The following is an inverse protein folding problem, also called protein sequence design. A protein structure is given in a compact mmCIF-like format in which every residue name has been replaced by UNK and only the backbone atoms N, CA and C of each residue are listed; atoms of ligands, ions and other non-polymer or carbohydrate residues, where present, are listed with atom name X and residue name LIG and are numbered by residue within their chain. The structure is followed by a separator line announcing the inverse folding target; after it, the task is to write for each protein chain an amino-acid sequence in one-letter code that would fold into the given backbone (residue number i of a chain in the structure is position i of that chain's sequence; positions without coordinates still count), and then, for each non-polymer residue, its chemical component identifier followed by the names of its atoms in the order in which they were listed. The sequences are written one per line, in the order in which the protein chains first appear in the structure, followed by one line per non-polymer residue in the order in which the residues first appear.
data_IF_398710424721
#
_entry.id   IF_398710424721
#
_cell.length_a   1.000
_cell.length_b   1.000
_cell.length_c   1.000
_cell.angle_alpha   90.00
_cell.angle_beta   90.00
_cell.angle_gamma   90.00
#
_symmetry.space_group_name_H-M   'P 1'
#
loop_
_entity.id
_entity.type
_entity.pdbx_description
1 polymer ?
#
# COMPACT_ATOMS: atom_id res chain seq x y z
N UNK A 1 35.80 28.00 11.08
CA UNK A 1 34.72 27.01 9.90
C UNK A 1 34.07 26.27 10.72
N UNK A 2 32.49 26.60 11.19
CA UNK A 2 32.10 25.18 12.08
C UNK A 2 31.71 24.03 11.24
N UNK A 3 31.88 23.00 11.64
CA UNK A 3 31.13 21.72 11.18
C UNK A 3 29.75 21.23 11.51
N UNK A 4 28.80 21.23 10.39
CA UNK A 4 27.28 20.72 11.41
C UNK A 4 27.19 19.72 11.69
N UNK A 5 27.00 19.16 12.72
CA UNK A 5 25.97 18.10 13.56
C UNK A 5 25.64 17.20 13.09
N UNK A 6 24.87 17.23 11.76
CA UNK A 6 24.13 15.99 11.46
C UNK A 6 25.08 15.33 10.62
N UNK A 7 26.12 14.82 11.01
CA UNK A 7 26.72 13.63 10.34
C UNK A 7 26.97 12.78 11.14
N UNK A 8 26.62 12.44 12.17
CA UNK A 8 26.84 11.37 13.53
C UNK A 8 25.86 10.23 13.56
N UNK A 9 25.51 10.58 13.05
CA UNK A 9 23.97 9.15 13.46
C UNK A 9 23.71 8.13 12.00
N UNK A 10 24.94 7.83 11.49
CA UNK A 10 24.78 6.53 10.46
C UNK A 10 26.19 5.89 10.38
N UNK A 11 25.99 4.63 11.91
CA UNK A 11 26.31 3.61 12.10
C UNK A 11 25.81 2.57 12.38
N UNK A 12 25.66 1.37 11.55
CA UNK A 12 25.36 -0.21 11.66
C UNK A 12 24.52 -0.41 11.31
N UNK A 13 23.63 -0.93 10.39
CA UNK A 13 23.13 -2.13 9.89
C UNK A 13 23.87 -3.23 9.22
N UNK A 14 24.39 -4.22 10.22
CA UNK A 14 25.09 -5.00 9.83
C UNK A 14 24.03 -6.19 9.79
N UNK A 15 24.00 -6.69 8.00
CA UNK A 15 23.07 -7.75 7.57
C UNK A 15 24.26 -8.75 8.07
N UNK A 16 24.00 -9.74 8.56
CA UNK A 16 24.21 -11.03 8.89
C UNK A 16 23.66 -11.92 7.58
N UNK A 17 24.03 -12.30 6.57
CA UNK A 17 23.78 -13.32 5.81
C UNK A 17 24.51 -14.73 6.11
N UNK A 18 24.02 -15.52 6.30
CA UNK A 18 24.05 -17.28 6.97
C UNK A 18 22.58 -18.03 6.51
N UNK A 19 22.56 -18.79 5.44
CA UNK A 19 22.19 -19.80 4.92
C UNK A 19 22.43 -20.07 3.40
N UNK A 20 23.48 -20.69 3.14
CA UNK A 20 23.66 -21.71 1.82
C UNK A 20 23.46 -22.67 2.51
N UNK A 21 22.88 -23.50 0.89
CA UNK A 21 22.81 -24.96 0.89
C UNK A 21 21.19 -25.81 1.19
N UNK A 22 20.69 -26.00 0.56
CA UNK A 22 20.88 -27.27 -0.45
C UNK A 22 19.36 -27.29 -1.48
N UNK A 23 20.09 -27.43 -2.69
CA UNK A 23 19.25 -28.33 -3.58
C UNK A 23 19.73 -29.45 -3.92
N UNK A 24 19.65 -31.31 -4.24
CA UNK A 24 19.36 -31.59 -5.90
C UNK A 24 18.41 -32.38 -6.43
N UNK A 25 17.97 -32.41 -7.23
CA UNK A 25 18.07 -33.70 -7.84
C UNK A 25 17.08 -32.87 -9.84
N UNK A 26 17.92 -33.60 -10.61
CA UNK A 26 16.41 -33.18 -12.27
C UNK A 26 15.69 -34.27 -12.25
N UNK A 27 15.20 -34.16 -13.18
CA UNK A 27 14.67 -35.08 -14.26
C UNK A 27 14.19 -34.06 -15.91
N UNK A 28 14.79 -34.46 -16.51
CA UNK A 28 14.67 -34.29 -17.86
C UNK A 28 13.07 -34.78 -18.84
N UNK A 29 12.54 -33.74 -19.42
CA UNK A 29 11.68 -34.16 -20.57
C UNK A 29 12.01 -33.13 -21.58
N UNK A 30 12.72 -33.62 -22.86
CA UNK A 30 11.75 -33.24 -23.97
C UNK A 30 10.91 -33.76 -25.06
N UNK A 31 9.99 -33.26 -25.42
CA UNK A 31 9.51 -33.29 -26.57
C UNK A 31 8.76 -32.18 -27.42
N UNK A 32 9.11 -31.73 -28.61
CA UNK A 32 9.02 -31.64 -29.69
C UNK A 32 7.14 -30.52 -29.66
N UNK A 33 7.08 -29.77 -30.97
CA UNK A 33 6.65 -29.16 -31.93
C UNK A 33 5.76 -29.58 -32.41
N UNK A 34 4.65 -28.90 -32.84
CA UNK A 34 4.16 -27.95 -33.46
C UNK A 34 2.64 -27.28 -34.00
N UNK A 35 2.82 -26.35 -35.07
CA UNK A 35 2.27 -25.60 -35.18
C UNK A 35 0.86 -25.77 -35.75
N UNK A 36 -0.20 -25.00 -35.64
CA UNK A 36 -1.15 -24.49 -36.00
C UNK A 36 -1.93 -23.38 -35.87
N UNK A 37 -2.16 -22.47 -37.45
CA UNK A 37 -2.83 -21.31 -37.37
C UNK A 37 -4.40 -21.18 -37.41
N UNK A 38 -4.69 -19.65 -37.23
CA UNK A 38 -6.44 -19.73 -37.69
C UNK A 38 -7.37 -19.58 -36.34
N UNK A 39 -7.61 -17.94 -36.57
CA UNK A 39 -8.92 -17.33 -36.96
C UNK A 39 -9.88 -17.03 -35.91
N UNK A 40 -10.72 -16.11 -35.98
CA UNK A 40 -11.94 -15.09 -36.14
C UNK A 40 -11.67 -15.15 -34.22
N UNK A 41 -11.93 -14.07 -34.15
CA UNK A 41 -12.90 -13.23 -33.14
C UNK A 41 -13.34 -11.60 -33.21
N UNK A 42 -14.22 -11.37 -33.72
CA UNK A 42 -14.91 -10.11 -33.88
C UNK A 42 -14.42 -8.83 -32.79
N UNK A 43 -14.26 -7.90 -33.33
CA UNK A 43 -14.29 -6.24 -32.50
C UNK A 43 -15.28 -5.83 -32.59
N UNK A 44 -15.39 -6.17 -31.46
CA UNK A 44 -17.09 -5.05 -30.87
C UNK A 44 -16.35 -3.81 -30.35
N UNK A 45 -16.08 -2.79 -30.62
CA UNK A 45 -15.90 -1.52 -29.75
C UNK A 45 -17.25 -1.33 -28.94
N UNK A 46 -17.35 -0.83 -27.71
CA UNK A 46 -18.15 -0.64 -27.12
C UNK A 46 -17.26 0.66 -26.35
N UNK A 47 -17.77 1.74 -26.41
CA UNK A 47 -17.48 3.14 -26.11
C UNK A 47 -18.62 3.24 -24.36
N UNK A 48 -17.73 3.18 -23.83
CA UNK A 48 -18.09 4.52 -22.57
C UNK A 48 -19.46 5.13 -22.32
N UNK A 49 -19.43 4.76 -20.91
CA UNK A 49 -20.61 5.33 -19.86
C UNK A 49 -20.31 4.80 -18.73
N UNK A 50 -19.20 5.21 -17.77
CA UNK A 50 -19.37 5.22 -16.72
C UNK A 50 -19.20 6.63 -15.78
N UNK A 51 -19.71 6.70 -15.57
CA UNK A 51 -19.97 8.38 -14.70
C UNK A 51 -20.06 7.87 -13.45
N UNK A 52 -19.78 8.03 -12.55
CA UNK A 52 -19.25 8.62 -11.12
C UNK A 52 -20.56 8.58 -10.17
N UNK A 53 -19.88 7.96 -9.23
CA UNK A 53 -20.26 8.62 -8.00
C UNK A 53 -18.79 8.18 -6.93
N UNK A 54 -17.88 9.35 -6.59
CA UNK A 54 -17.17 9.68 -6.01
C UNK A 54 -17.68 8.99 -4.27
N UNK A 55 -16.90 8.45 -3.89
CA UNK A 55 -15.99 8.31 -3.18
C UNK A 55 -14.75 7.86 -2.43
N UNK A 56 -13.84 8.58 -2.41
CA UNK A 56 -12.52 8.40 -1.96
C UNK A 56 -12.33 8.95 -0.59
N UNK A 57 -12.73 7.87 0.01
CA UNK A 57 -12.91 7.92 1.56
C UNK A 57 -11.51 7.58 1.64
N UNK A 58 -10.64 8.14 2.55
CA UNK A 58 -9.21 7.92 2.84
C UNK A 58 -9.52 6.99 4.03
N UNK A 59 -8.13 5.65 4.11
CA UNK A 59 -8.08 4.89 4.77
C UNK A 59 -7.50 5.60 6.19
N UNK A 60 -8.43 5.56 7.29
CA UNK A 60 -8.40 6.23 8.38
C UNK A 60 -9.36 6.75 9.35
N UNK A 61 -10.83 6.87 8.86
CA UNK A 61 -12.01 7.05 9.44
C UNK A 61 -12.41 5.61 10.31
N UNK A 62 -12.59 5.54 11.25
CA UNK A 62 -13.32 4.61 12.38
C UNK A 62 -14.20 3.75 11.94
N UNK A 63 -14.07 2.53 11.52
CA UNK A 63 -14.94 1.67 11.11
C UNK A 63 -15.92 1.14 11.95
N UNK A 64 -16.09 1.70 13.34
CA UNK A 64 -16.49 1.52 14.38
C UNK A 64 -18.04 1.42 13.99
N UNK A 65 -18.89 0.33 14.12
CA UNK A 65 -20.44 0.03 14.02
C UNK A 65 -20.73 1.41 15.17
N UNK A 66 -21.61 2.51 15.29
CA UNK A 66 -22.35 3.11 16.44
C UNK A 66 -23.67 2.05 16.71
N UNK A 67 -23.59 1.81 17.90
CA UNK A 67 -24.16 0.10 18.73
C UNK A 67 -25.61 1.56 18.69
N UNK A 68 -25.75 2.56 19.08
CA UNK A 68 -26.61 2.64 19.82
C UNK A 68 -27.82 3.26 18.64
N UNK A 69 -27.11 3.80 17.38
CA UNK A 69 -27.53 4.88 16.10
C UNK A 69 -28.23 2.94 15.96
N UNK A 70 -27.54 2.18 15.30
CA UNK A 70 -27.73 0.31 15.21
C UNK A 70 -28.85 0.10 15.50
N UNK A 71 -29.18 0.05 17.23
CA UNK A 71 -29.95 -0.34 18.13
C UNK A 71 -31.29 0.38 17.68
N UNK A 72 -31.53 1.80 17.67
CA UNK A 72 -31.88 2.99 17.57
C UNK A 72 -32.90 2.35 15.74
N UNK A 73 -32.17 2.25 14.97
CA UNK A 73 -33.18 1.69 13.50
C UNK A 73 -33.71 0.43 13.95
N UNK A 74 -33.35 -0.25 14.64
CA UNK A 74 -33.78 -1.68 14.34
C UNK A 74 -35.15 -1.97 15.65
N UNK A 75 -34.79 -1.05 16.71
CA UNK A 75 -36.30 -0.84 17.22
C UNK A 75 -37.35 -0.01 16.21
N UNK A 76 -37.11 0.91 15.23
CA UNK A 76 -37.72 1.57 14.57
C UNK A 76 -38.43 0.64 13.48
N UNK A 77 -37.47 0.15 12.85
CA UNK A 77 -37.72 -1.51 11.93
C UNK A 77 -38.69 -2.05 13.03
N UNK A 78 -38.76 -2.67 14.23
CA UNK A 78 -39.76 -3.53 14.72
C UNK A 78 -40.96 -2.38 14.60
N UNK A 79 -40.95 -1.07 15.24
CA UNK A 79 -42.26 -0.34 15.21
C UNK A 79 -43.34 0.13 14.23
N UNK A 80 -42.05 0.02 12.91
CA UNK A 80 -42.22 0.06 11.79
C UNK A 80 -43.38 -1.58 10.79
N UNK A 81 -43.14 -2.34 11.65
CA UNK A 81 -43.30 -3.72 11.00
C UNK A 81 -44.22 -3.93 11.20
N UNK A 82 -45.34 -4.20 10.35
CA UNK A 82 -46.49 -4.34 10.07
C UNK A 82 -47.55 -5.19 11.26
N UNK A 83 -46.58 -6.42 11.28
CA UNK A 83 -47.00 -7.67 12.43
C UNK A 83 -46.76 -6.99 13.59
N UNK A 84 -46.29 -5.99 14.11
CA UNK A 84 -46.09 -5.33 15.36
C UNK A 84 -47.58 -4.24 16.03
N UNK A 85 -47.78 -3.89 14.64
CA UNK A 85 -49.23 -2.73 14.78
C UNK A 85 -50.58 -3.31 15.81
N UNK A 86 -50.43 -5.04 15.98
CA UNK A 86 -51.48 -4.73 17.32
C UNK A 86 -51.48 -4.66 18.45
N UNK A 87 -49.52 -5.05 18.95
CA UNK A 87 -48.79 -4.11 19.81
C UNK A 87 -48.62 -2.92 20.42
N UNK A 88 -48.56 -2.12 19.47
CA UNK A 88 -48.26 -0.90 18.75
C UNK A 88 -49.54 0.09 19.29
N UNK A 89 -51.02 -0.39 18.90
CA UNK A 89 -52.11 0.18 19.04
C UNK A 89 -52.74 0.03 20.77
N UNK A 90 -52.19 -1.39 21.57
CA UNK A 90 -52.45 -1.60 22.42
C UNK A 90 -51.87 -0.82 23.94
N UNK A 91 -50.12 -0.94 23.34
CA UNK A 91 -49.45 0.05 23.97
C UNK A 91 -49.70 1.72 24.08
N UNK A 92 -50.54 2.10 23.00
CA UNK A 92 -51.46 3.61 22.65
C UNK A 92 -52.39 3.80 23.43
N UNK A 93 -53.25 2.91 23.52
CA UNK A 93 -54.03 2.64 24.29
C UNK A 93 -54.25 2.50 26.05
N UNK A 94 -53.20 1.74 26.20
CA UNK A 94 -52.98 1.33 27.75
C UNK A 94 -52.50 2.49 27.94
N UNK A 95 -51.34 3.49 27.73
CA UNK A 95 -50.43 5.13 27.77
C UNK A 95 -52.11 6.14 28.15
N UNK A 96 -52.82 5.51 26.69
CA UNK A 96 -54.03 6.95 26.56
C UNK A 96 -54.85 6.87 28.12
N UNK A 97 -55.23 5.62 28.72
CA UNK A 97 -55.96 5.66 30.09
C UNK A 97 -55.41 5.84 30.79
N UNK A 98 -53.66 5.65 30.80
CA UNK A 98 -52.83 5.24 32.09
C UNK A 98 -53.34 6.30 33.25
N UNK A 99 -53.69 7.45 33.00
CA UNK A 99 -54.62 8.68 33.94
C UNK A 99 -55.54 8.09 34.77
N UNK A 100 -56.81 7.41 33.88
CA UNK A 100 -57.76 7.18 34.37
C UNK A 100 -57.82 5.97 35.21
N UNK A 101 -57.26 4.57 34.56
CA UNK A 101 -56.30 3.43 35.24
C UNK A 101 -55.44 3.74 35.88
N UNK A 102 -54.86 4.11 37.26
CA UNK A 102 -53.91 3.57 37.65
C UNK A 102 -53.44 2.38 37.81
N UNK A 103 -54.21 1.54 38.18
CA UNK A 103 -53.76 0.18 38.07
C UNK A 103 -53.47 -0.69 36.82
N UNK A 104 -52.14 -0.88 37.26
CA UNK A 104 -51.83 -1.66 35.61
C UNK A 104 -52.59 -2.64 34.54
N UNK A 105 -52.59 -3.79 35.55
CA UNK A 105 -53.30 -4.83 35.21
C UNK A 105 -55.01 -4.80 34.59
N UNK A 106 -55.97 -3.57 35.05
CA UNK A 106 -56.96 -3.43 34.51
C UNK A 106 -56.76 -1.89 33.62
N UNK A 107 -55.58 -1.59 33.69
CA UNK A 107 -55.59 -0.82 32.11
C UNK A 107 -55.07 -1.90 31.49
N UNK A 108 -54.36 -2.75 31.54
CA UNK A 108 -53.87 -3.56 30.11
C UNK A 108 -55.24 -4.22 29.99
N UNK A 109 -56.29 -4.68 30.71
CA UNK A 109 -57.30 -5.45 30.19
C UNK A 109 -58.29 -4.45 29.76
N UNK A 110 -58.37 -3.28 30.10
CA UNK A 110 -59.27 -1.93 29.31
C UNK A 110 -58.60 -2.06 28.20
N UNK A 111 -57.63 -1.50 28.48
CA UNK A 111 -56.88 -1.61 26.37
C UNK A 111 -56.90 -2.72 25.66
N UNK A 112 -57.00 -4.02 25.96
CA UNK A 112 -57.14 -5.55 25.28
C UNK A 112 -58.47 -5.59 24.82
N UNK A 113 -59.69 -4.91 25.57
CA UNK A 113 -60.89 -4.77 25.01
C UNK A 113 -61.15 -3.77 24.40
N UNK A 114 -60.69 -2.65 24.54
CA UNK A 114 -60.45 -1.18 23.74
C UNK A 114 -59.91 -1.47 22.34
N UNK A 115 -59.05 -2.51 21.93
CA UNK A 115 -58.61 -2.75 20.88
C UNK A 115 -58.98 -3.45 20.16
N UNK A 116 -59.79 -4.23 20.53
CA UNK A 116 -60.55 -5.18 20.06
C UNK A 116 -59.42 -6.78 19.68
N UNK A 117 -58.81 -6.97 19.76
CA UNK A 117 -57.69 -7.71 19.97
C UNK A 117 -57.41 -8.63 21.20
N UNK A 118 -56.50 -9.83 21.04
CA UNK A 118 -56.55 -10.84 22.15
C UNK A 118 -55.05 -10.92 22.40
N UNK A 119 -54.85 -11.61 23.63
CA UNK A 119 -53.80 -12.00 23.70
C UNK A 119 -52.72 -13.09 23.20
N UNK A 120 -53.51 -13.82 22.28
CA UNK A 120 -52.23 -14.57 21.54
C UNK A 120 -52.16 -13.78 20.49
N UNK A 121 -52.81 -12.72 19.77
CA UNK A 121 -52.53 -12.03 18.48
C UNK A 121 -51.24 -10.56 19.27
N UNK A 122 -51.17 -10.33 20.64
CA UNK A 122 -50.56 -9.22 20.77
C UNK A 122 -49.56 -10.56 21.37
N UNK A 123 -49.31 -11.14 21.72
CA UNK A 123 -47.62 -11.89 21.98
C UNK A 123 -47.27 -12.34 20.69
N UNK A 124 -48.28 -12.78 19.81
CA UNK A 124 -47.57 -12.94 18.49
C UNK A 124 -47.10 -11.66 18.11
N UNK A 125 -47.45 -10.63 18.26
CA UNK A 125 -47.33 -9.20 17.46
C UNK A 125 -46.05 -9.14 18.36
N UNK A 126 -46.00 -9.22 19.32
CA UNK A 126 -44.50 -9.11 20.80
C UNK A 126 -43.27 -9.51 19.99
N UNK A 127 -43.92 -10.90 19.47
CA UNK A 127 -42.62 -11.75 19.27
C UNK A 127 -41.98 -11.54 17.78
N UNK A 128 -42.96 -10.85 16.63
CA UNK A 128 -43.08 -10.32 15.84
C UNK A 128 -41.22 -9.46 15.46
N UNK A 129 -40.89 -9.00 17.16
CA UNK A 129 -39.24 -8.76 16.47
C UNK A 129 -38.32 -9.66 16.51
N UNK A 130 -38.21 -10.69 16.68
CA UNK A 130 -37.76 -11.71 16.14
C UNK A 130 -37.16 -11.55 14.59
N UNK A 131 -38.07 -11.72 14.18
CA UNK A 131 -38.22 -11.85 12.63
C UNK A 131 -36.93 -10.44 11.95
N UNK A 132 -37.55 -9.77 12.63
CA UNK A 132 -37.08 -8.54 12.23
C UNK A 132 -35.46 -8.52 12.42
N UNK A 133 -35.01 -8.83 13.64
CA UNK A 133 -33.80 -9.52 14.25
C UNK A 133 -33.22 -10.12 13.35
N UNK A 134 -33.70 -11.29 12.69
CA UNK A 134 -33.33 -12.08 12.44
C UNK A 134 -32.78 -11.96 11.02
N UNK A 135 -33.66 -11.23 10.64
CA UNK A 135 -33.31 -10.12 8.88
C UNK A 135 -32.36 -9.23 8.87
N UNK A 136 -32.20 -8.30 10.15
CA UNK A 136 -31.23 -7.44 9.95
C UNK A 136 -29.87 -7.89 10.58
N UNK A 137 -29.65 -9.20 11.48
CA UNK A 137 -28.89 -10.30 11.28
C UNK A 137 -28.22 -10.67 10.11
N UNK A 138 -29.04 -11.17 9.31
CA UNK A 138 -28.60 -11.59 8.03
C UNK A 138 -28.11 -10.51 7.04
N UNK A 139 -28.82 -9.30 6.77
CA UNK A 139 -28.24 -8.31 6.00
C UNK A 139 -26.77 -7.96 6.85
N UNK A 140 -26.72 -7.88 7.99
CA UNK A 140 -25.26 -7.33 8.52
C UNK A 140 -24.25 -8.44 8.12
N UNK A 141 -24.72 -9.93 8.02
CA UNK A 141 -23.43 -10.60 7.80
C UNK A 141 -23.26 -10.81 6.73
N UNK A 142 -23.84 -10.08 5.14
CA UNK A 142 -24.04 -10.38 3.83
C UNK A 142 -23.27 -9.04 3.24
N UNK A 143 -23.61 -7.97 3.88
CA UNK A 143 -23.72 -6.77 3.69
C UNK A 143 -22.15 -6.07 4.39
N UNK A 144 -22.45 -6.38 5.09
CA UNK A 144 -21.23 -5.55 5.83
C UNK A 144 -20.04 -6.55 6.79
N UNK A 145 -20.39 -7.26 6.83
CA UNK A 145 -19.12 -8.71 7.28
C UNK A 145 -18.41 -9.07 5.79
N UNK A 146 -19.00 -9.57 4.73
CA UNK A 146 -18.74 -9.92 3.80
C UNK A 146 -18.05 -8.56 2.90
N UNK A 147 -18.06 -7.36 2.99
CA UNK A 147 -17.26 -6.19 2.18
C UNK A 147 -16.55 -5.80 3.29
N UNK A 148 -16.31 -5.94 4.52
CA UNK A 148 -15.29 -5.59 5.33
C UNK A 148 -14.52 -6.51 5.00
N UNK A 149 -14.76 -8.03 4.80
CA UNK A 149 -13.70 -8.83 4.57
C UNK A 149 -12.74 -8.79 3.13
N UNK A 150 -13.97 -8.75 2.00
CA UNK A 150 -13.16 -8.49 0.82
C UNK A 150 -12.66 -7.14 0.41
N UNK A 151 -13.06 -5.79 1.56
CA UNK A 151 -11.75 -4.84 1.44
C UNK A 151 -10.42 -4.89 2.33
N UNK A 152 -10.49 -5.40 3.95
CA UNK A 152 -9.00 -6.28 3.93
C UNK A 152 -8.24 -7.24 3.13
N UNK A 153 -9.28 -8.15 2.51
CA UNK A 153 -8.57 -9.20 1.54
C UNK A 153 -8.01 -8.12 -0.08
N UNK A 154 -8.16 -6.63 0.05
CA UNK A 154 -7.94 -6.08 -1.27
C UNK A 154 -6.84 -5.24 -0.48
N UNK A 155 -6.58 -5.05 0.55
CA UNK A 155 -5.61 -3.95 1.29
C UNK A 155 -4.56 -5.07 1.84
N UNK A 156 -4.69 -6.15 1.93
CA UNK A 156 -3.49 -7.43 2.02
C UNK A 156 -3.20 -7.80 1.04
N UNK A 157 -3.61 -7.55 -0.50
CA UNK A 157 -3.02 -7.70 -1.33
C UNK A 157 -2.43 -6.32 -1.76
N UNK A 158 -2.88 -5.69 -1.78
CA UNK A 158 -2.36 -3.67 -2.17
C UNK A 158 -1.01 -3.93 -1.12
N UNK A 159 -0.73 -4.23 0.10
CA UNK A 159 0.41 -4.29 0.83
C UNK A 159 1.36 -5.02 0.41
N UNK A 160 1.51 -6.31 0.13
CA UNK A 160 1.91 -7.58 -0.70
C UNK A 160 2.90 -6.99 -2.11
N UNK A 161 2.11 -6.50 -2.83
CA UNK A 161 2.39 -5.61 -3.67
C UNK A 161 3.53 -4.29 -4.03
N UNK A 162 2.78 -4.08 -2.98
CA UNK A 162 3.60 -2.47 -2.33
C UNK A 162 5.43 -2.90 -1.58
N UNK A 163 5.07 -4.24 -0.69
CA UNK A 163 6.07 -4.79 -0.59
C UNK A 163 7.20 -5.45 -1.65
N UNK A 164 6.48 -5.93 -2.39
CA UNK A 164 7.23 -6.35 -4.14
C UNK A 164 7.73 -5.27 -4.00
N UNK A 165 7.65 -4.21 -4.65
CA UNK A 165 7.72 -3.13 -5.18
C UNK A 165 9.20 -2.71 -4.58
N UNK A 166 9.38 -2.33 -2.84
CA UNK A 166 10.20 -1.98 -2.14
C UNK A 166 10.96 -2.89 -2.66
N UNK A 167 11.06 -4.03 -2.31
CA UNK A 167 12.10 -4.97 -2.68
C UNK A 167 12.81 -5.11 -4.01
N UNK A 168 12.39 -4.57 -4.94
CA UNK A 168 12.86 -4.26 -6.12
C UNK A 168 13.61 -3.03 -6.63
N UNK A 169 12.93 -2.05 -5.81
CA UNK A 169 13.72 -1.02 -5.80
C UNK A 169 14.96 -0.69 -4.88
N UNK A 170 15.28 -1.54 -3.67
CA UNK A 170 16.35 -1.35 -3.09
C UNK A 170 17.18 -2.22 -3.91
N UNK A 171 17.02 -3.71 -4.35
CA UNK A 171 17.69 -3.89 -5.33
C UNK A 171 18.65 -3.19 -6.26
N UNK A 172 17.38 -2.22 -7.21
CA UNK A 172 17.98 -1.04 -8.02
C UNK A 172 19.15 -0.19 -7.30
N UNK A 173 18.81 0.21 -6.25
CA UNK A 173 19.61 1.42 -5.34
C UNK A 173 20.87 0.42 -4.95
N UNK A 174 20.86 -0.53 -4.83
CA UNK A 174 22.28 -1.43 -4.09
C UNK A 174 22.89 -1.73 -5.52
N UNK A 175 22.82 -1.80 -6.89
CA UNK A 175 23.50 -1.82 -7.97
C UNK A 175 23.59 -0.53 -8.27
N UNK A 176 22.61 0.48 -8.68
CA UNK A 176 23.24 1.71 -8.63
C UNK A 176 24.30 2.24 -7.59
N UNK A 177 24.33 1.79 -6.31
CA UNK A 177 25.74 2.41 -5.32
C UNK A 177 26.51 1.21 -5.83
N UNK A 178 26.70 0.26 -6.02
CA UNK A 178 28.04 -0.77 -6.64
C UNK A 178 28.56 0.01 -8.05
N UNK A 179 26.97 0.83 -9.01
CA UNK A 179 28.11 1.54 -10.06
C UNK A 179 28.73 2.44 -9.91
N UNK A 180 27.92 3.55 -8.90
CA UNK A 180 29.01 4.40 -8.27
C UNK A 180 30.36 4.40 -7.60
N UNK A 181 30.29 3.47 -6.67
CA UNK A 181 31.71 3.29 -6.51
C UNK A 181 32.46 2.63 -7.27
N UNK A 182 32.22 1.98 -8.26
CA UNK A 182 33.30 1.46 -9.44
C UNK A 182 33.85 2.59 -10.10
N UNK A 183 32.88 3.83 -10.60
CA UNK A 183 32.85 5.63 -11.03
C UNK A 183 33.92 5.79 -10.22
N UNK A 184 33.94 5.96 -9.29
CA UNK A 184 34.86 6.57 -7.94
C UNK A 184 36.25 6.05 -7.95
N UNK A 185 35.95 4.72 -7.80
CA UNK A 185 37.54 3.88 -8.34
C UNK A 185 38.29 4.36 -9.28
N UNK A 186 37.67 4.45 -10.74
CA UNK A 186 38.08 4.88 -11.90
C UNK A 186 38.14 6.37 -11.99
N UNK A 187 37.35 7.04 -11.41
CA UNK A 187 38.18 8.11 -11.68
C UNK A 187 39.49 8.94 -10.42
N UNK A 188 39.34 7.65 -9.66
CA UNK A 188 41.12 8.30 -8.56
C UNK A 188 41.85 7.45 -9.40
N UNK A 189 41.85 6.09 -9.80
CA UNK A 189 43.04 5.70 -11.06
C UNK A 189 43.18 6.85 -11.56
N UNK A 190 42.22 7.18 -13.20
CA UNK A 190 42.26 7.73 -13.83
C UNK A 190 43.13 9.57 -13.08
N UNK A 191 42.86 10.09 -11.84
CA UNK A 191 43.20 11.14 -11.63
C UNK A 191 44.77 10.84 -11.19
N UNK A 192 45.04 9.52 -10.51
CA UNK A 192 46.63 9.32 -10.34
C UNK A 192 46.96 9.21 -10.89
N UNK A 193 46.65 8.60 -12.34
CA UNK A 193 47.72 8.25 -13.49
C UNK A 193 48.11 9.68 -14.36
N UNK A 194 46.88 10.67 -14.57
CA UNK A 194 46.97 12.00 -14.94
C UNK A 194 47.87 12.78 -14.40
N UNK A 195 48.42 12.76 -13.12
CA UNK A 195 49.50 13.36 -11.75
C UNK A 195 50.95 12.77 -12.06
N UNK A 196 50.71 11.32 -12.62
CA UNK A 196 51.95 10.42 -12.64
C UNK A 196 52.76 11.42 -13.96
N UNK A 197 51.43 11.03 -14.98
CA UNK A 197 52.12 11.52 -16.26
C UNK A 197 52.39 12.73 -16.66
N UNK A 198 51.92 13.84 -15.73
CA UNK A 198 52.38 15.18 -15.62
C UNK A 198 53.73 15.01 -15.17
N UNK A 199 54.02 14.57 -14.24
CA UNK A 199 55.62 14.37 -13.65
C UNK A 199 56.38 13.63 -14.71
N UNK A 200 56.27 12.52 -15.26
CA UNK A 200 56.87 12.01 -16.36
C UNK A 200 57.15 13.03 -17.38
N UNK A 201 56.36 13.54 -18.05
CA UNK A 201 56.27 14.41 -19.07
C UNK A 201 57.15 15.70 -18.57
N UNK A 202 56.80 16.27 -17.52
CA UNK A 202 57.58 17.39 -17.00
C UNK A 202 59.36 16.80 -16.73
N UNK A 203 59.80 15.71 -16.08
CA UNK A 203 60.83 15.05 -16.27
C UNK A 203 61.81 14.51 -17.62
N UNK A 204 61.11 14.24 -18.66
CA UNK A 204 61.25 14.31 -19.84
C UNK A 204 61.70 15.24 -20.69
N UNK A 205 60.63 16.81 -20.24
CA UNK A 205 61.03 17.68 -21.22
C UNK A 205 62.70 18.93 -20.27
N UNK A 206 62.87 18.73 -18.70
CA UNK A 206 63.82 18.94 -17.85
C UNK A 206 65.03 18.25 -19.09
N UNK A 207 65.02 17.05 -18.68
CA UNK A 207 65.70 15.86 -19.77
C UNK A 207 66.65 16.55 -21.05
N UNK A 208 65.02 16.79 -21.98
CA UNK A 208 65.63 17.60 -22.94
C UNK A 208 65.77 18.53 -23.50
N UNK A 209 65.72 19.68 -22.79
CA UNK A 209 66.20 20.98 -22.42
C UNK A 209 67.55 20.83 -22.27
N UNK A 210 67.88 20.50 -21.10
CA UNK A 210 69.43 20.03 -20.12
C UNK A 210 70.62 19.67 -21.15
N UNK A 211 70.15 18.85 -22.53
CA UNK A 211 70.39 18.07 -23.39
C UNK A 211 71.12 19.08 -24.65
N UNK A 212 69.62 19.47 -25.26
CA UNK A 212 70.05 20.90 -26.06
C UNK A 212 71.04 22.02 -25.91
N UNK A 213 70.47 22.60 -24.55
CA UNK A 213 71.49 23.34 -24.01
C UNK A 213 73.09 23.16 -24.02
N UNK A 214 73.10 22.09 -23.53
CA UNK A 214 74.10 21.63 -23.90
C UNK A 214 75.18 20.95 -24.79
N UNK A 215 74.28 21.16 -26.41
CA UNK A 215 74.74 20.75 -27.64
C UNK A 215 74.73 22.43 -28.05
N UNK A 216 73.95 23.09 -27.53
CA UNK A 216 74.04 24.98 -28.25
C UNK A 216 75.40 25.44 -27.38
N UNK A 217 75.93 25.10 -26.25
CA UNK A 217 77.21 25.30 -25.53
C UNK A 217 78.21 24.80 -26.17
N UNK A 218 77.94 23.16 -26.32
CA UNK A 218 78.94 22.77 -27.15
C UNK A 218 79.23 23.69 -28.76
N UNK A 219 78.40 24.12 -29.77
CA UNK A 219 78.33 24.65 -30.92
C UNK A 219 78.75 25.65 -30.64
N UNK A 220 78.52 26.47 -29.91
CA UNK A 220 79.20 27.84 -29.59
C UNK A 220 80.48 27.81 -29.04
N UNK A 221 80.78 26.89 -28.36
CA UNK A 221 82.64 26.70 -27.65
C UNK A 221 83.42 26.30 -29.26
N UNK A 222 82.69 25.16 -29.65
CA UNK A 222 84.14 25.00 -31.00
C UNK A 222 83.39 25.68 -32.37
N UNK A 223 83.13 26.20 -33.01
CA UNK A 223 82.14 27.53 -34.13
C UNK A 223 82.36 29.12 -33.46
N UNK A 224 82.56 29.16 -32.33
CA UNK A 224 82.56 30.80 -32.01
C UNK A 224 83.65 31.09 -31.79
N UNK A 225 84.75 30.71 -31.15
CA UNK A 225 86.13 31.09 -31.12
C UNK A 225 86.68 30.61 -32.39
N UNK A 226 86.32 30.30 -33.11
CA UNK A 226 86.58 30.10 -34.82
C UNK A 226 87.01 31.57 -35.66
N UNK A 227 86.04 32.43 -34.67
CA UNK A 227 85.82 33.57 -36.10
C UNK A 227 86.80 34.64 -35.24
N UNK A 228 87.62 34.38 -34.74
CA UNK A 228 88.58 35.69 -34.48
C UNK A 228 89.80 35.20 -34.17
N UNK A 229 90.35 33.89 -34.94
CA UNK A 229 91.68 33.47 -35.28
C UNK A 229 92.17 34.15 -36.56
#
# INVERSE_FOLDING_TARGET
MKIPESLKKVVNLVIVDESAASAPAAAETESDSSTSAAGTASGHQSSLRTQDAQTGQQPGASSGIDVADLEKRIDTLIQDNPAYAPYRAFAEMSQSIAAAVPDEQQRYRAALLGVKTNLDALLGAVNSHADVLATEQKNFASAFVARAEADIASLREQETRLNEEIGALARQLAEKNAQKDAVSKSINSKTAGLAKAKIDFESVRTTLVQKYDGIVKKLQGYLGESAHG
#
